data_IF_652077992782
#
_entry.id   IF_652077992782
#
_cell.length_a   1.000
_cell.length_b   1.000
_cell.length_c   1.000
_cell.angle_alpha   90.00
_cell.angle_beta   90.00
_cell.angle_gamma   90.00
#
_symmetry.space_group_name_H-M   'P 1'
#
loop_
_entity.id
_entity.type
_entity.pdbx_description
1 polymer ?
#
# COMPACT_ATOMS: atom_id res chain seq x y z
N UNK A 1 -15.16 -11.61 -75.62
CA UNK A 1 -14.19 -11.22 -74.04
C UNK A 1 -15.10 -10.50 -72.90
N UNK A 2 -15.92 -11.39 -72.41
CA UNK A 2 -16.42 -10.66 -71.42
C UNK A 2 -16.69 -11.46 -70.00
N UNK A 3 -15.90 -12.16 -69.81
CA UNK A 3 -15.68 -13.07 -68.59
C UNK A 3 -15.13 -12.46 -67.02
N UNK A 4 -13.97 -11.49 -66.98
CA UNK A 4 -12.91 -11.57 -66.11
C UNK A 4 -13.33 -10.40 -65.75
N UNK A 5 -14.37 -9.79 -66.07
CA UNK A 5 -15.07 -8.27 -64.78
C UNK A 5 -15.92 -8.82 -63.83
N UNK A 6 -16.71 -9.51 -64.23
CA UNK A 6 -17.81 -10.50 -62.93
C UNK A 6 -16.79 -10.79 -61.88
N UNK A 7 -15.80 -11.57 -61.86
CA UNK A 7 -15.80 -12.18 -60.24
C UNK A 7 -14.63 -11.30 -59.61
N UNK A 8 -14.16 -10.08 -59.93
CA UNK A 8 -14.01 -9.33 -59.00
C UNK A 8 -14.80 -8.41 -58.00
N UNK A 9 -15.83 -8.37 -57.87
CA UNK A 9 -16.99 -8.11 -57.83
C UNK A 9 -17.88 -8.50 -56.62
N UNK A 10 -17.81 -10.19 -57.13
CA UNK A 10 -18.52 -11.55 -55.80
C UNK A 10 -17.63 -11.59 -54.86
N UNK A 11 -15.82 -11.33 -55.25
CA UNK A 11 -15.04 -11.79 -54.10
C UNK A 11 -15.27 -10.77 -52.59
N UNK A 12 -16.13 -9.25 -53.44
CA UNK A 12 -15.95 -8.16 -52.37
C UNK A 12 -17.57 -8.25 -51.85
N UNK A 13 -18.40 -8.50 -52.44
CA UNK A 13 -19.50 -8.95 -51.90
C UNK A 13 -19.02 -10.34 -50.84
N UNK A 14 -18.82 -11.25 -51.01
CA UNK A 14 -18.33 -12.31 -49.81
C UNK A 14 -18.23 -11.99 -48.67
N UNK A 15 -16.67 -11.12 -48.97
CA UNK A 15 -16.13 -10.39 -47.71
C UNK A 15 -16.57 -9.87 -47.19
N UNK A 16 -18.07 -8.75 -47.20
CA UNK A 16 -18.97 -8.16 -46.85
C UNK A 16 -19.84 -8.75 -45.75
N UNK A 17 -20.50 -9.83 -46.05
CA UNK A 17 -21.20 -10.36 -45.19
C UNK A 17 -20.62 -11.72 -44.48
N UNK A 18 -19.43 -11.64 -44.07
CA UNK A 18 -18.86 -12.77 -42.69
C UNK A 18 -18.70 -11.81 -41.82
N UNK A 19 -18.70 -10.33 -41.67
CA UNK A 19 -18.37 -9.20 -40.23
C UNK A 19 -19.64 -8.71 -39.42
N UNK A 20 -20.87 -9.53 -39.94
CA UNK A 20 -21.91 -9.32 -39.07
C UNK A 20 -22.78 -10.36 -37.98
N UNK A 21 -21.86 -11.67 -38.26
CA UNK A 21 -22.21 -12.43 -37.55
C UNK A 21 -22.01 -13.10 -35.95
N UNK A 22 -21.31 -11.62 -35.37
CA UNK A 22 -21.45 -12.06 -33.64
C UNK A 22 -22.10 -11.44 -33.32
N UNK A 23 -23.39 -11.89 -32.93
CA UNK A 23 -24.21 -12.08 -32.20
C UNK A 23 -23.67 -12.78 -30.46
N UNK A 24 -22.84 -12.24 -29.99
CA UNK A 24 -22.53 -12.84 -28.98
C UNK A 24 -23.70 -12.87 -27.40
N UNK A 25 -24.80 -14.11 -27.64
CA UNK A 25 -25.68 -14.68 -26.71
C UNK A 25 -24.61 -14.38 -25.70
N UNK A 26 -25.31 -13.16 -24.43
CA UNK A 26 -24.34 -13.32 -23.39
C UNK A 26 -25.38 -14.51 -22.76
N UNK A 27 -24.15 -15.36 -22.61
CA UNK A 27 -25.44 -16.64 -21.52
C UNK A 27 -25.40 -15.49 -20.31
N UNK A 28 -26.55 -15.71 -19.96
CA UNK A 28 -27.30 -15.17 -18.77
C UNK A 28 -26.36 -15.85 -17.43
N UNK A 29 -25.46 -14.71 -16.90
CA UNK A 29 -24.91 -15.20 -15.62
C UNK A 29 -25.96 -15.48 -14.46
N UNK A 30 -25.43 -16.48 -14.20
CA UNK A 30 -26.36 -17.38 -13.04
C UNK A 30 -25.15 -16.75 -11.77
N UNK A 31 -25.75 -15.73 -10.90
CA UNK A 31 -25.31 -15.50 -10.12
C UNK A 31 -25.48 -16.69 -8.74
N UNK A 32 -23.80 -17.10 -8.63
CA UNK A 32 -23.25 -17.95 -8.07
C UNK A 32 -23.65 -18.21 -6.21
N UNK A 33 -23.98 -16.77 -5.68
CA UNK A 33 -24.65 -16.56 -4.56
C UNK A 33 -25.87 -15.57 -4.89
N UNK A 34 -26.77 -15.58 -3.65
CA UNK A 34 -27.49 -14.41 -3.60
C UNK A 34 -26.82 -13.26 -2.94
N UNK A 35 -26.81 -11.95 -3.76
CA UNK A 35 -26.39 -10.70 -2.83
C UNK A 35 -26.75 -10.21 -2.07
N UNK A 36 -26.32 -10.37 -1.29
CA UNK A 36 -27.07 -9.65 0.43
C UNK A 36 -26.45 -8.44 0.86
N UNK A 37 -26.03 -7.53 -0.36
CA UNK A 37 -25.92 -6.18 0.09
C UNK A 37 -27.40 -5.25 -0.63
N UNK A 38 -28.29 -5.52 0.66
CA UNK A 38 -29.28 -4.00 0.26
C UNK A 38 -28.56 -2.87 0.21
N UNK A 39 -27.76 -2.01 -0.63
CA UNK A 39 -27.58 -1.22 -1.08
C UNK A 39 -28.76 -0.05 -0.70
N UNK A 40 -29.06 0.66 0.58
CA UNK A 40 -29.85 1.32 1.49
C UNK A 40 -29.68 2.88 -0.06
N UNK A 41 -30.53 2.61 -0.63
CA UNK A 41 -30.61 4.10 -1.61
C UNK A 41 -30.74 5.46 -0.79
N UNK A 42 -30.01 6.36 -0.54
CA UNK A 42 -30.15 7.37 -0.25
C UNK A 42 -31.13 7.79 -0.17
N UNK A 43 -31.96 8.06 0.48
CA UNK A 43 -33.18 9.14 0.88
C UNK A 43 -33.44 10.32 0.11
N UNK A 44 -33.92 10.81 -1.30
CA UNK A 44 -34.11 12.33 -1.60
C UNK A 44 -34.56 12.92 -0.85
N UNK A 45 -33.87 13.66 -0.50
CA UNK A 45 -34.49 15.32 0.63
C UNK A 45 -33.72 15.53 1.57
N UNK A 46 -32.81 15.34 2.15
CA UNK A 46 -31.14 15.73 2.44
C UNK A 46 -30.31 16.72 1.83
N UNK A 47 -31.12 17.87 1.77
CA UNK A 47 -30.06 19.09 0.57
C UNK A 47 -29.07 19.90 1.87
N UNK A 48 -28.84 19.65 3.08
CA UNK A 48 -28.31 20.44 4.20
C UNK A 48 -26.64 19.99 4.86
N UNK A 49 -26.50 18.29 4.46
CA UNK A 49 -24.99 17.99 4.47
C UNK A 49 -24.58 17.79 2.73
N UNK A 50 -23.76 19.54 2.91
CA UNK A 50 -22.45 19.49 1.72
C UNK A 50 -22.02 17.62 1.48
N UNK A 51 -22.63 16.85 0.37
CA UNK A 51 -22.41 15.39 0.18
C UNK A 51 -20.74 15.49 -0.12
N UNK A 52 -20.10 14.96 0.91
CA UNK A 52 -18.94 14.63 0.86
C UNK A 52 -18.99 13.61 -0.34
N UNK A 53 -18.39 14.10 -1.32
CA UNK A 53 -17.71 13.33 -2.21
C UNK A 53 -17.23 11.87 -1.89
N UNK A 54 -17.98 10.84 -2.15
CA UNK A 54 -17.47 9.77 -1.92
C UNK A 54 -16.31 9.46 -2.50
N UNK A 55 -15.20 9.12 -1.14
CA UNK A 55 -13.40 9.12 -1.79
C UNK A 55 -13.68 7.92 -2.51
N UNK A 56 -12.70 8.27 -3.85
CA UNK A 56 -12.51 7.33 -4.75
C UNK A 56 -12.15 6.00 -4.62
N UNK A 57 -12.91 4.67 -4.48
CA UNK A 57 -12.51 3.42 -4.09
C UNK A 57 -11.06 2.87 -4.07
N UNK A 58 -9.85 3.24 -4.87
CA UNK A 58 -8.89 3.04 -5.16
C UNK A 58 -8.14 3.89 -3.81
N UNK A 59 -8.51 5.04 -3.03
CA UNK A 59 -8.25 5.39 -1.91
C UNK A 59 -8.88 5.01 -0.40
N UNK A 60 -9.60 3.90 -0.77
CA UNK A 60 -10.22 3.09 0.52
C UNK A 60 -9.52 2.22 0.80
N UNK A 61 -8.54 0.94 -0.06
CA UNK A 61 -7.55 0.22 0.06
C UNK A 61 -6.22 0.81 -0.01
N UNK A 62 -5.39 -0.19 1.52
CA UNK A 62 -4.09 -0.57 1.09
C UNK A 62 -4.05 -1.59 2.02
N UNK A 63 -2.79 -1.79 2.03
CA UNK A 63 -1.79 -3.30 2.93
C UNK A 63 -1.22 -2.83 3.42
N UNK A 64 -0.96 -3.57 4.39
CA UNK A 64 -0.02 -3.42 5.80
C UNK A 64 1.51 -4.67 4.79
N UNK A 65 2.24 -4.07 4.85
CA UNK A 65 3.56 -4.41 4.94
C UNK A 65 5.02 -4.15 5.75
N UNK A 66 5.79 -5.53 5.77
CA UNK A 66 7.46 -5.22 5.96
C UNK A 66 8.06 -5.07 4.53
N UNK A 67 9.47 -4.50 4.77
CA UNK A 67 10.68 -4.22 4.45
C UNK A 67 10.94 -5.79 3.00
N UNK A 68 10.75 -6.68 3.70
CA UNK A 68 11.01 -8.49 3.29
C UNK A 68 9.99 -8.05 1.92
N UNK A 69 9.02 -8.05 2.03
CA UNK A 69 7.70 -7.66 0.90
C UNK A 69 8.50 -7.32 -0.44
N UNK A 70 9.77 -6.31 -0.13
CA UNK A 70 9.72 -5.52 -1.52
C UNK A 70 10.80 -5.77 -1.79
N UNK A 71 12.10 -6.41 -0.85
CA UNK A 71 13.48 -6.35 -0.77
C UNK A 71 13.87 -7.77 -0.74
N UNK A 72 13.17 -8.81 -0.44
CA UNK A 72 13.57 -10.05 -0.24
C UNK A 72 13.17 -11.03 -1.57
N UNK A 73 14.29 -11.36 -1.94
CA UNK A 73 14.35 -12.05 -3.28
C UNK A 73 15.11 -13.73 -2.57
N UNK A 74 14.13 -14.78 -2.86
CA UNK A 74 14.12 -16.36 -2.69
C UNK A 74 15.25 -16.52 -3.40
N UNK A 75 15.58 -15.67 -4.65
CA UNK A 75 16.69 -16.60 -5.42
C UNK A 75 18.05 -16.22 -5.07
N UNK A 76 18.32 -14.86 -4.34
CA UNK A 76 19.43 -14.34 -3.67
C UNK A 76 18.96 -13.74 -2.63
N UNK A 77 18.85 -14.61 -1.51
CA UNK A 77 18.78 -14.46 -0.30
C UNK A 77 19.56 -13.08 0.60
N UNK A 78 19.11 -12.22 1.43
CA UNK A 78 19.88 -11.56 1.83
C UNK A 78 20.30 -10.08 1.25
N UNK A 79 20.21 -10.54 -0.29
CA UNK A 79 20.48 -9.26 -1.19
C UNK A 79 19.00 -7.54 -0.90
N UNK A 80 19.03 -7.20 0.25
CA UNK A 80 18.45 -6.19 0.02
C UNK A 80 18.55 -5.25 -0.92
N UNK A 81 19.28 -4.65 -1.85
CA UNK A 81 20.05 -3.74 -2.04
C UNK A 81 18.84 -3.39 -3.37
N UNK A 82 18.13 -4.07 -4.05
CA UNK A 82 17.28 -3.66 -4.91
C UNK A 82 16.02 -4.41 -4.62
N UNK A 83 14.67 -3.79 -5.52
CA UNK A 83 13.22 -4.31 -5.23
C UNK A 83 13.43 -5.45 -6.11
N UNK A 84 12.69 -6.42 -5.08
CA UNK A 84 11.93 -7.55 -6.09
C UNK A 84 10.69 -7.39 -6.81
N UNK A 85 10.98 -7.84 -7.93
CA UNK A 85 9.84 -7.08 -8.87
C UNK A 85 8.63 -7.54 -9.17
N UNK A 86 8.88 -9.08 -8.46
CA UNK A 86 7.53 -10.18 -8.43
C UNK A 86 6.84 -9.74 -7.11
N UNK A 87 6.89 -9.29 -6.49
CA UNK A 87 6.28 -8.78 -4.71
C UNK A 87 5.94 -7.47 -5.13
N UNK A 88 6.70 -6.90 -6.38
CA UNK A 88 6.03 -5.14 -6.55
C UNK A 88 5.05 -5.47 -7.28
N UNK A 89 4.89 -6.00 -8.34
CA UNK A 89 3.94 -6.23 -9.36
C UNK A 89 2.53 -6.43 -8.28
N UNK A 90 2.57 -7.29 -7.70
CA UNK A 90 1.43 -7.60 -6.76
C UNK A 90 1.02 -6.14 -6.20
N UNK A 91 2.20 -5.52 -5.43
CA UNK A 91 1.85 -3.93 -4.66
C UNK A 91 1.23 -2.86 -4.99
N UNK A 92 1.86 -2.71 -6.12
CA UNK A 92 1.29 -1.70 -7.68
C UNK A 92 0.11 -2.00 -8.03
N UNK A 93 -0.72 -3.00 -7.51
CA UNK A 93 -2.22 -2.82 -7.50
C UNK A 93 -2.99 -2.58 -6.35
N UNK A 94 -2.43 -1.45 -5.51
CA UNK A 94 -2.78 -0.78 -4.44
C UNK A 94 -2.59 0.90 -4.33
N UNK A 95 -2.95 1.21 -3.89
CA UNK A 95 -2.28 2.68 -3.99
C UNK A 95 -1.66 3.02 -2.42
N UNK A 96 -2.02 2.49 -1.68
CA UNK A 96 -1.04 2.96 -0.24
C UNK A 96 -0.65 1.94 0.31
N UNK A 97 0.31 1.65 1.30
CA UNK A 97 1.02 0.98 2.22
C UNK A 97 0.85 1.18 3.14
N UNK A 98 0.95 0.44 4.48
CA UNK A 98 1.44 1.05 5.44
C UNK A 98 2.75 0.11 6.20
N UNK A 99 3.94 1.05 5.77
CA UNK A 99 5.15 -0.42 6.60
C UNK A 99 5.56 -0.15 7.86
N UNK A 100 4.96 -1.67 8.31
CA UNK A 100 5.21 -1.75 9.18
C UNK A 100 6.85 -1.68 9.92
N UNK A 101 7.49 -0.81 10.68
CA UNK A 101 8.70 0.15 10.34
C UNK A 101 9.41 -0.41 12.53
N UNK A 102 10.51 -1.55 12.54
CA UNK A 102 11.23 -1.73 13.40
C UNK A 102 11.77 -0.42 13.76
N UNK A 103 11.50 -0.24 15.22
CA UNK A 103 12.52 1.40 15.53
C UNK A 103 13.74 1.04 15.40
N UNK A 104 13.98 -0.48 15.97
CA UNK A 104 15.52 -1.32 17.02
C UNK A 104 16.39 -1.14 15.76
N UNK A 105 15.61 -1.38 14.22
CA UNK A 105 16.46 -1.28 13.16
C UNK A 105 17.04 -0.16 12.11
N UNK A 106 16.40 0.96 12.75
CA UNK A 106 16.95 2.31 12.60
C UNK A 106 17.83 3.01 12.94
N UNK A 107 17.53 2.71 14.89
CA UNK A 107 18.33 3.54 15.89
C UNK A 107 18.52 2.33 16.96
N UNK A 108 19.39 1.52 16.52
CA UNK A 108 19.58 0.78 17.53
C UNK A 108 20.62 1.62 18.90
N UNK A 109 21.07 2.58 18.46
CA UNK A 109 22.13 3.73 19.42
C UNK A 109 21.30 5.07 19.49
N UNK A 110 20.79 5.48 20.84
CA UNK A 110 20.41 6.50 20.60
C UNK A 110 21.00 7.81 20.14
N UNK A 111 20.10 8.13 19.43
CA UNK A 111 20.49 9.20 17.87
C UNK A 111 21.56 9.34 16.72
N UNK A 112 21.40 7.56 16.46
CA UNK A 112 22.42 7.53 15.37
C UNK A 112 21.10 6.92 14.69
N UNK A 113 21.40 7.26 13.47
CA UNK A 113 19.75 6.70 12.32
C UNK A 113 20.68 6.01 11.28
N UNK A 114 19.76 5.34 10.91
CA UNK A 114 20.77 4.81 9.55
C UNK A 114 19.41 4.19 8.68
N UNK A 115 18.81 4.13 7.28
CA UNK A 115 18.07 4.07 6.81
C UNK A 115 18.65 2.70 5.52
N UNK A 116 19.44 3.18 4.97
CA UNK A 116 20.72 2.91 4.06
C UNK A 116 22.04 2.34 4.28
N UNK A 117 21.91 1.01 4.50
CA UNK A 117 21.34 -0.22 5.18
C UNK A 117 20.93 0.05 6.36
N UNK A 118 20.01 -0.15 7.32
CA UNK A 118 19.35 0.20 8.72
C UNK A 118 20.64 -0.60 9.39
N UNK A 119 20.79 -0.20 10.73
CA UNK A 119 21.80 -0.56 11.87
C UNK A 119 21.53 -2.05 12.06
N UNK A 120 20.37 -2.53 12.02
CA UNK A 120 20.05 -4.15 12.35
C UNK A 120 19.59 -4.53 10.94
N UNK A 121 19.59 -5.66 10.66
CA UNK A 121 18.66 -6.42 9.39
C UNK A 121 19.18 -5.91 7.80
N UNK A 122 20.29 -5.18 7.65
CA UNK A 122 20.49 -4.61 6.42
C UNK A 122 19.45 -4.42 5.52
N UNK A 123 18.65 -3.63 5.85
CA UNK A 123 17.42 -2.91 5.15
C UNK A 123 17.52 -1.85 4.42
N UNK A 124 17.30 -1.39 2.79
CA UNK A 124 17.32 -0.26 2.25
C UNK A 124 16.16 0.05 2.10
N UNK A 125 15.66 0.88 3.07
CA UNK A 125 14.37 1.82 3.19
C UNK A 125 14.03 2.76 2.12
N UNK A 126 15.21 3.43 1.81
CA UNK A 126 15.30 4.42 0.38
C UNK A 126 14.72 4.13 -0.62
N UNK A 127 15.58 2.67 -0.89
CA UNK A 127 15.05 2.10 -2.11
C UNK A 127 13.64 1.18 -2.46
N UNK A 128 13.32 1.08 -1.18
CA UNK A 128 11.76 0.82 -1.05
C UNK A 128 10.78 2.19 -1.78
N UNK A 129 11.01 3.16 -0.57
CA UNK A 129 10.44 4.49 -0.38
C UNK A 129 10.59 5.03 -1.88
N UNK A 130 11.73 5.07 -2.64
CA UNK A 130 12.05 5.86 -3.79
C UNK A 130 11.25 5.27 -4.79
N UNK A 131 11.19 3.48 -4.77
CA UNK A 131 10.29 2.94 -5.82
C UNK A 131 8.58 2.99 -5.84
N UNK A 132 8.27 3.49 -4.28
CA UNK A 132 6.95 3.28 -3.88
C UNK A 132 6.51 4.93 -4.58
N UNK A 133 7.29 6.02 -4.16
CA UNK A 133 6.77 7.69 -4.77
C UNK A 133 7.03 7.70 -6.17
N UNK A 134 8.39 6.65 -7.21
CA UNK A 134 7.66 6.88 -8.32
C UNK A 134 6.53 5.98 -8.62
N UNK A 135 5.97 4.87 -8.12
CA UNK A 135 4.99 4.40 -8.48
C UNK A 135 3.60 4.80 -8.27
N UNK A 136 3.48 6.02 -7.65
CA UNK A 136 2.45 6.64 -7.38
C UNK A 136 1.59 5.96 -5.80
N UNK A 137 2.88 4.88 -5.32
CA UNK A 137 2.01 4.71 -3.96
C UNK A 137 2.36 5.61 -2.43
N UNK A 138 1.25 5.80 -1.68
CA UNK A 138 1.39 6.31 -0.33
C UNK A 138 2.36 5.32 0.80
N UNK A 139 2.71 5.97 1.08
CA UNK A 139 3.53 4.73 2.27
C UNK A 139 3.44 5.72 3.66
N UNK A 140 2.90 5.04 4.08
CA UNK A 140 2.30 5.45 5.74
C UNK A 140 3.31 4.39 6.56
N UNK A 141 4.73 5.31 6.89
CA UNK A 141 5.60 4.76 7.82
C UNK A 141 4.87 4.55 9.44
N UNK A 142 4.97 2.96 10.06
CA UNK A 142 4.66 2.93 10.93
C UNK A 142 5.28 2.65 11.83
N UNK A 143 6.03 3.57 12.98
CA UNK A 143 6.98 2.54 14.00
C UNK A 143 6.69 1.84 14.70
N UNK A 144 7.57 0.56 14.74
CA UNK A 144 6.71 -0.44 15.68
C UNK A 144 8.16 -1.03 16.46
N UNK A 145 7.90 -1.84 17.81
CA UNK A 145 9.11 -2.23 18.17
C UNK A 145 9.64 -0.86 19.25
N UNK A 146 10.13 -1.40 20.38
CA UNK A 146 10.55 -0.31 21.35
C UNK A 146 12.38 -0.55 20.97
N UNK A 147 13.24 0.68 20.92
CA UNK A 147 14.51 0.22 20.69
C UNK A 147 15.07 0.06 22.20
N UNK A 148 16.23 -0.94 21.69
CA UNK A 148 16.37 -1.57 22.97
C UNK A 148 17.35 -0.96 24.11
N UNK A 149 17.63 0.12 23.68
CA UNK A 149 18.22 1.23 24.75
C UNK A 149 17.09 2.02 25.23
N UNK A 150 16.11 1.81 24.48
CA UNK A 150 14.77 2.72 25.40
C UNK A 150 13.77 1.62 26.22
N UNK A 151 14.17 0.47 25.77
CA UNK A 151 13.39 -0.58 26.43
C UNK A 151 13.88 -1.06 27.47
N UNK A 152 15.21 -0.70 27.73
CA UNK A 152 15.88 -0.62 28.61
C UNK A 152 15.80 0.02 30.34
N UNK A 153 15.17 1.19 29.82
CA UNK A 153 14.27 1.96 30.79
C UNK A 153 13.72 1.38 32.11
N UNK A 154 12.63 0.23 31.54
CA UNK A 154 11.84 -0.48 31.98
C UNK A 154 12.38 -1.34 33.33
N UNK A 155 11.37 -1.44 33.92
CA UNK A 155 12.05 -2.53 35.22
C UNK A 155 12.31 -4.00 34.03
N UNK A 156 13.01 -4.95 34.43
CA UNK A 156 12.79 -6.26 33.89
C UNK A 156 11.95 -6.81 33.49
N UNK A 157 11.17 -7.07 34.60
CA UNK A 157 9.60 -7.60 34.63
C UNK A 157 8.38 -7.06 33.97
N UNK A 158 9.03 -5.74 33.46
CA UNK A 158 7.99 -4.68 32.65
C UNK A 158 8.01 -4.31 30.91
N UNK A 159 9.32 -5.16 30.70
CA UNK A 159 10.18 -4.98 29.11
C UNK A 159 9.30 -5.92 28.42
N UNK A 160 8.73 -4.96 27.81
CA UNK A 160 7.77 -5.29 26.52
C UNK A 160 8.18 -4.96 25.03
N UNK A 161 8.43 -5.50 24.33
CA UNK A 161 8.54 -5.07 22.45
C UNK A 161 7.61 -3.72 22.12
N UNK A 162 6.67 -3.85 22.58
CA UNK A 162 5.51 -3.18 22.53
C UNK A 162 4.57 -2.15 23.64
N UNK A 163 5.81 -1.84 24.36
CA UNK A 163 6.23 -0.73 25.26
C UNK A 163 5.55 0.33 24.65
N UNK A 164 4.90 1.46 25.21
CA UNK A 164 4.77 2.80 24.62
C UNK A 164 6.23 3.40 24.52
N UNK A 165 5.81 4.36 23.28
CA UNK A 165 7.06 4.80 22.60
C UNK A 165 8.08 5.96 23.40
N UNK A 166 8.25 5.58 24.98
CA UNK A 166 8.52 7.02 26.06
C UNK A 166 9.48 6.31 26.66
N UNK A 167 10.37 6.55 27.61
CA UNK A 167 10.64 6.00 28.64
C UNK A 167 10.08 5.67 29.94
N UNK A 168 10.85 4.90 30.74
CA UNK A 168 9.80 4.55 31.81
C UNK A 168 9.03 5.64 33.25
N UNK A 169 8.05 5.61 33.41
CA UNK A 169 7.45 6.57 33.92
C UNK A 169 7.49 7.79 33.38
N UNK A 170 7.63 8.08 31.95
CA UNK A 170 7.61 9.45 31.27
C UNK A 170 5.82 9.63 31.29
N UNK A 171 5.79 10.91 31.72
CA UNK A 171 4.53 11.75 31.76
C UNK A 171 3.91 11.52 29.61
N UNK A 172 2.68 10.89 29.77
CA UNK A 172 2.11 10.79 28.63
C UNK A 172 1.19 12.59 28.27
N UNK A 173 1.96 13.13 28.43
CA UNK A 173 1.84 14.50 28.67
C UNK A 173 1.60 14.77 26.62
N UNK A 174 0.62 14.32 26.44
CA UNK A 174 -0.08 15.32 25.09
C UNK A 174 0.62 15.06 23.88
N UNK A 175 -0.14 14.08 23.29
CA UNK A 175 -0.14 14.00 21.88
C UNK A 175 -1.43 15.08 20.97
N UNK A 176 -0.97 16.41 22.07
CA UNK A 176 -1.26 17.95 21.05
C UNK A 176 -0.38 18.37 20.74
N UNK A 177 -0.56 19.19 20.03
CA UNK A 177 -0.19 19.76 18.53
C UNK A 177 0.66 20.91 19.10
N UNK A 178 1.94 20.95 20.01
CA UNK A 178 2.16 22.05 20.65
C UNK A 178 3.45 21.09 21.46
N UNK A 179 4.49 21.18 21.33
CA UNK A 179 5.92 21.21 21.45
C UNK A 179 6.35 20.42 23.39
N UNK A 180 6.21 19.16 23.36
CA UNK A 180 6.99 18.81 24.56
C UNK A 180 8.29 19.25 25.12
N UNK A 181 9.19 19.22 26.31
CA UNK A 181 10.09 19.98 26.40
C UNK A 181 11.38 18.99 26.11
N UNK A 182 11.30 18.07 25.33
CA UNK A 182 12.66 17.24 24.54
C UNK A 182 12.18 17.19 23.12
N UNK A 183 11.51 18.47 22.22
CA UNK A 183 11.34 18.61 21.01
C UNK A 183 11.90 17.06 19.80
N UNK A 184 11.49 15.97 20.63
CA UNK A 184 11.52 14.38 20.10
C UNK A 184 9.47 14.22 19.73
N UNK A 185 9.42 14.36 18.47
CA UNK A 185 8.03 13.92 17.99
C UNK A 185 8.01 12.30 18.38
N UNK A 186 7.28 12.10 19.57
CA UNK A 186 6.68 10.69 19.57
C UNK A 186 5.66 10.92 18.83
N UNK A 187 5.47 10.01 17.30
CA UNK A 187 4.40 9.67 16.80
C UNK A 187 4.91 8.23 16.53
N UNK A 188 4.00 7.39 16.41
CA UNK A 188 3.61 6.03 16.23
C UNK A 188 3.14 6.51 14.69
N UNK A 189 3.32 7.06 13.97
CA UNK A 189 3.08 7.67 12.80
C UNK A 189 3.69 9.04 12.02
N UNK A 190 5.09 8.70 11.95
CA UNK A 190 5.75 9.48 11.20
C UNK A 190 5.78 9.54 10.05
N UNK A 191 4.69 11.35 9.62
CA UNK A 191 4.67 11.12 8.29
C UNK A 191 5.85 11.76 7.42
N UNK A 192 6.63 11.21 6.89
CA UNK A 192 8.23 11.86 6.33
C UNK A 192 7.04 12.85 5.68
N UNK A 193 6.82 14.03 5.21
CA UNK A 193 6.65 14.63 4.26
C UNK A 193 8.11 15.10 3.10
#
# INVERSE_FOLDING_TARGET
MNGLFFHRYIFLLVFSFLGLARCHKQMAYKPLMKDTVTIVADKPGDTTARRASSPPLKNMFGINSYEWNFLENPDTPNDHSHIYETNMAIIKSFTAVRHYMNWNKLENTPGDYTYNPTNNGSWYYDVMYERCKRDSILVLADLKNLPVWMMNTYPADERDDENVPAPYGAEQAGFLPGTGPYGVPVCSTLWLK
#
